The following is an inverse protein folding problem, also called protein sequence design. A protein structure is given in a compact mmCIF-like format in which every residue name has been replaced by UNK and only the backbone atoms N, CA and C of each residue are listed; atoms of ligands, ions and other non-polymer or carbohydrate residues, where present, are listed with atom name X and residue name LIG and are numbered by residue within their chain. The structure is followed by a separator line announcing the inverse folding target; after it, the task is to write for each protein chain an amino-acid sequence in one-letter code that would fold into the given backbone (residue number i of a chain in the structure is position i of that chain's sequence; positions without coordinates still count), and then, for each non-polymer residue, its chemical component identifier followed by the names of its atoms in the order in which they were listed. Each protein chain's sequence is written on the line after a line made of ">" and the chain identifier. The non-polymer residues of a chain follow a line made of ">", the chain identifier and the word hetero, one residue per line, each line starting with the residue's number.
data_IF_712834117686
#
_entry.id   IF_712834117686
#
_cell.length_a   1.000
_cell.length_b   1.000
_cell.length_c   1.000
_cell.angle_alpha   90.00
_cell.angle_beta   90.00
_cell.angle_gamma   90.00
#
_symmetry.space_group_name_H-M   'P 1'
#
loop_
_entity.id
_entity.type
_entity.pdbx_description
1 polymer ?
#
# COMPACT_ATOMS: atom_id res chain seq x y z
N UNK A 1 10.00 -8.18 15.94
CA UNK A 1 9.32 -9.22 15.58
C UNK A 1 8.61 -9.88 16.79
N UNK A 2 7.68 -9.68 16.67
CA UNK A 2 6.68 -10.20 17.68
C UNK A 2 6.01 -11.18 17.38
N UNK A 3 6.21 -12.95 18.22
CA UNK A 3 5.97 -14.01 17.91
C UNK A 3 4.72 -14.56 18.46
N UNK A 4 3.58 -14.58 18.14
CA UNK A 4 2.62 -15.32 19.08
C UNK A 4 2.29 -17.22 18.19
N UNK A 5 2.28 -17.56 19.38
CA UNK A 5 1.89 -19.19 18.72
C UNK A 5 0.61 -19.72 19.94
N UNK A 6 0.11 -19.96 18.87
CA UNK A 6 -0.87 -20.84 19.37
C UNK A 6 -0.64 -22.52 19.09
N UNK A 7 -1.27 -22.88 20.26
CA UNK A 7 -0.55 -24.55 20.28
C UNK A 7 0.47 -24.57 21.37
N UNK A 8 1.72 -25.33 21.10
CA UNK A 8 2.55 -25.68 22.34
C UNK A 8 2.10 -25.96 23.58
N UNK A 9 1.08 -26.53 24.24
CA UNK A 9 0.62 -26.43 25.18
C UNK A 9 1.77 -27.03 26.44
N UNK A 10 2.48 -28.06 26.36
CA UNK A 10 3.66 -28.28 26.84
C UNK A 10 4.29 -27.18 27.46
N UNK A 11 4.90 -26.42 26.59
CA UNK A 11 5.14 -24.70 27.31
C UNK A 11 4.10 -24.04 28.03
N UNK A 12 3.07 -24.45 28.71
CA UNK A 12 1.90 -23.51 28.91
C UNK A 12 0.91 -24.63 30.22
N UNK A 13 2.02 -25.01 30.84
CA UNK A 13 1.09 -25.77 31.95
C UNK A 13 2.02 -25.13 33.25
N UNK A 14 2.47 -24.38 33.73
CA UNK A 14 2.66 -23.46 34.76
C UNK A 14 1.48 -22.95 35.47
N UNK A 15 0.83 -23.89 36.62
CA UNK A 15 -0.15 -23.34 37.23
C UNK A 15 -0.14 -22.35 38.41
N UNK A 16 1.31 -21.79 38.41
CA UNK A 16 1.30 -20.27 39.01
C UNK A 16 1.33 -19.46 38.90
N UNK A 17 1.51 -18.95 36.86
CA UNK A 17 1.50 -18.44 36.15
C UNK A 17 -0.08 -18.46 35.66
N UNK A 18 -0.56 -16.66 35.29
CA UNK A 18 -1.96 -16.75 33.90
C UNK A 18 -0.95 -16.98 32.94
N UNK A 19 -2.38 -17.35 31.96
CA UNK A 19 -1.93 -17.41 30.44
C UNK A 19 -0.97 -16.66 29.56
N UNK A 20 -0.46 -15.63 29.72
CA UNK A 20 0.09 -14.53 29.25
C UNK A 20 1.24 -14.39 29.66
N UNK A 21 1.83 -15.14 30.92
CA UNK A 21 2.87 -15.53 31.08
C UNK A 21 3.53 -16.79 31.40
N UNK A 22 2.91 -17.46 30.58
CA UNK A 22 3.70 -18.65 30.80
C UNK A 22 5.08 -18.82 29.20
N UNK A 23 5.73 -19.56 29.53
CA UNK A 23 6.97 -19.94 28.21
C UNK A 23 6.97 -19.47 26.86
N UNK A 24 6.01 -19.74 26.77
CA UNK A 24 4.89 -19.85 25.28
C UNK A 24 3.62 -18.62 25.46
N UNK A 25 3.29 -17.67 25.28
CA UNK A 25 1.98 -17.30 25.16
C UNK A 25 1.11 -17.26 23.64
N UNK A 26 0.11 -17.30 24.33
CA UNK A 26 -0.98 -17.41 23.14
C UNK A 26 -1.64 -15.49 23.44
N UNK A 27 -1.40 -14.47 23.79
CA UNK A 27 -1.38 -13.19 24.17
C UNK A 27 -1.06 -13.00 23.17
N UNK A 28 -1.64 -11.84 21.69
CA UNK A 28 -1.33 -11.67 20.49
C UNK A 28 -0.74 -9.92 21.11
N UNK A 29 -0.02 -9.13 20.77
CA UNK A 29 0.64 -8.07 20.86
C UNK A 29 -0.58 -7.14 19.51
N UNK A 30 -1.48 -5.89 20.24
CA UNK A 30 -2.48 -5.53 19.41
C UNK A 30 -1.78 -4.18 19.43
N UNK A 31 -1.58 -3.74 18.02
CA UNK A 31 -1.31 -1.84 17.92
C UNK A 31 -2.68 -1.78 17.31
N UNK A 32 -3.03 -0.42 17.49
CA UNK A 32 -4.17 0.47 16.46
C UNK A 32 -3.31 1.89 15.69
N UNK A 33 -3.39 1.67 14.96
CA UNK A 33 -2.79 2.86 14.04
C UNK A 33 -3.95 3.53 12.69
N UNK A 34 -4.07 4.80 12.81
CA UNK A 34 -5.24 5.66 12.35
C UNK A 34 -4.55 5.71 10.84
N UNK A 35 -5.22 5.63 10.01
CA UNK A 35 -4.58 5.53 8.22
C UNK A 35 -4.89 7.04 7.87
N UNK A 36 -3.99 7.44 7.05
CA UNK A 36 -3.82 8.51 6.28
C UNK A 36 -3.46 8.48 5.04
N UNK A 37 -3.74 9.67 4.26
CA UNK A 37 -3.88 9.95 2.80
C UNK A 37 -2.42 9.12 2.21
N UNK A 38 -1.35 9.19 3.18
CA UNK A 38 0.08 8.80 2.83
C UNK A 38 0.03 7.72 2.46
N UNK A 39 -0.46 6.56 3.12
CA UNK A 39 -0.62 5.42 3.25
C UNK A 39 -0.86 4.69 2.26
N UNK A 40 0.54 3.79 1.62
CA UNK A 40 0.16 3.37 0.17
C UNK A 40 -0.19 1.55 0.45
N UNK A 41 0.52 1.07 1.32
CA UNK A 41 -0.07 -0.33 1.24
C UNK A 41 0.20 -1.12 2.38
N UNK A 42 0.20 -1.90 3.27
CA UNK A 42 0.70 -3.30 4.17
C UNK A 42 0.72 -4.35 3.49
N UNK A 43 1.77 -4.85 3.97
CA UNK A 43 2.85 -5.98 3.94
C UNK A 43 2.47 -7.08 4.99
N UNK A 44 2.18 -8.00 5.50
CA UNK A 44 2.15 -9.24 6.13
C UNK A 44 2.84 -10.48 5.73
N UNK A 45 3.93 -10.91 6.35
CA UNK A 45 4.72 -11.84 5.99
C UNK A 45 5.39 -13.00 6.91
N UNK A 46 5.43 -13.95 6.76
CA UNK A 46 6.36 -14.99 7.79
C UNK A 46 7.72 -14.62 7.93
N UNK A 47 8.96 -15.20 8.94
CA UNK A 47 9.49 -15.41 9.16
C UNK A 47 10.58 -15.69 7.62
N UNK A 48 10.27 -16.60 6.92
CA UNK A 48 10.68 -17.40 5.81
C UNK A 48 11.06 -16.24 4.79
N UNK A 49 10.50 -15.08 4.87
CA UNK A 49 11.00 -14.22 4.15
C UNK A 49 11.41 -12.21 4.86
N UNK A 50 10.96 -12.61 6.25
CA UNK A 50 11.71 -11.23 6.83
C UNK A 50 13.00 -11.63 7.27
N UNK A 51 13.53 -13.16 7.40
CA UNK A 51 14.92 -14.00 7.24
C UNK A 51 15.92 -13.33 6.32
N UNK A 52 15.26 -13.13 5.32
CA UNK A 52 15.69 -12.79 3.62
C UNK A 52 15.99 -11.30 3.72
N UNK A 53 14.48 -10.18 4.02
CA UNK A 53 14.77 -9.17 3.92
C UNK A 53 14.29 -8.50 5.41
N UNK A 54 15.30 -7.26 5.46
CA UNK A 54 14.87 -6.23 6.57
C UNK A 54 13.25 -5.47 5.68
N UNK A 55 12.59 -5.23 7.24
CA UNK A 55 11.34 -4.15 6.82
C UNK A 55 11.32 -2.95 5.70
N UNK A 56 12.40 -2.17 5.69
CA UNK A 56 12.70 -1.41 4.79
C UNK A 56 12.91 -2.03 3.33
N UNK A 57 13.74 -3.07 3.20
CA UNK A 57 14.13 -3.20 1.81
C UNK A 57 13.09 -4.05 1.28
N UNK A 58 11.95 -4.30 2.26
CA UNK A 58 10.77 -5.39 1.31
C UNK A 58 9.59 -4.46 0.88
N UNK A 59 9.74 -3.30 1.57
CA UNK A 59 8.93 -1.84 1.32
C UNK A 59 8.97 -1.55 0.15
N UNK A 60 10.54 -1.33 0.06
CA UNK A 60 11.32 -0.40 -1.16
C UNK A 60 10.72 -1.37 -2.84
N UNK A 61 11.31 -2.38 -2.34
CA UNK A 61 11.07 -3.57 -3.23
C UNK A 61 9.69 -3.71 -3.99
N UNK A 62 8.29 -3.54 -2.65
CA UNK A 62 7.30 -3.74 -3.39
C UNK A 62 6.66 -2.39 -3.98
N UNK A 63 7.25 -1.41 -3.32
CA UNK A 63 6.69 -0.22 -3.93
C UNK A 63 7.45 -0.11 -5.62
N UNK A 64 8.71 -0.37 -5.35
CA UNK A 64 9.35 -0.56 -7.20
C UNK A 64 8.19 -2.03 -8.04
N UNK A 65 8.16 -3.20 -7.29
CA UNK A 65 7.00 -3.81 -8.21
C UNK A 65 5.86 -3.19 -8.46
N UNK A 66 5.00 -2.60 -7.50
CA UNK A 66 3.93 -1.81 -7.70
C UNK A 66 3.65 -0.91 -9.03
N UNK A 67 4.86 -0.84 -9.49
CA UNK A 67 4.76 0.59 -10.59
C UNK A 67 5.30 -0.64 -11.38
N UNK A 68 5.47 -1.69 -11.19
CA UNK A 68 6.02 -2.42 -12.83
C UNK A 68 4.72 -3.34 -12.98
N UNK A 69 4.05 -3.74 -12.24
CA UNK A 69 2.90 -4.75 -12.10
C UNK A 69 1.82 -4.44 -11.65
N UNK A 70 0.53 -4.70 -12.48
CA UNK A 70 -0.73 -4.75 -12.64
C UNK A 70 -1.38 -5.45 -11.37
N UNK A 71 -0.79 -6.45 -11.07
CA UNK A 71 -1.26 -7.96 -10.11
C UNK A 71 -0.58 -7.81 -8.79
N UNK A 72 -1.41 -7.65 -8.03
CA UNK A 72 -0.76 -7.57 -6.25
C UNK A 72 0.27 -8.83 -5.94
N UNK A 73 -0.38 -10.27 -7.05
CA UNK A 73 -0.35 -11.43 -7.23
C UNK A 73 0.63 -11.94 -7.57
N UNK A 74 1.13 -11.30 -8.85
CA UNK A 74 2.48 -10.91 -9.39
C UNK A 74 3.62 -10.35 -8.58
N UNK A 75 3.14 -9.31 -8.00
CA UNK A 75 4.16 -8.13 -6.73
C UNK A 75 4.69 -9.43 -5.57
N UNK A 76 3.63 -10.39 -4.79
CA UNK A 76 3.82 -11.09 -4.35
C UNK A 76 4.98 -12.59 -4.88
N UNK A 77 4.36 -12.76 -6.09
CA UNK A 77 5.71 -13.51 -6.38
C UNK A 77 7.11 -13.26 -6.40
N UNK A 78 7.33 -11.77 -7.21
CA UNK A 78 8.72 -11.44 -7.04
C UNK A 78 9.25 -11.68 -6.04
N UNK A 79 8.76 -11.41 -4.68
CA UNK A 79 9.14 -11.16 -3.29
C UNK A 79 9.46 -12.80 -2.73
N UNK A 80 8.93 -13.37 -3.22
CA UNK A 80 9.25 -14.85 -2.87
C UNK A 80 10.08 -15.42 -3.59
N UNK A 81 10.29 -15.32 -5.31
CA UNK A 81 11.41 -15.85 -5.81
C UNK A 81 12.46 -14.81 -5.88
N UNK A 82 12.53 -13.34 -5.07
CA UNK A 82 13.81 -12.83 -4.38
C UNK A 82 14.31 -13.20 -3.19
N UNK A 83 13.09 -14.28 -2.49
CA UNK A 83 13.91 -14.75 -1.13
C UNK A 83 14.15 -16.03 -1.59
N UNK A 84 14.05 -16.85 -2.55
CA UNK A 84 14.00 -18.14 -2.45
C UNK A 84 15.81 -18.69 -2.36
N UNK A 85 16.24 -19.43 -1.84
CA UNK A 85 17.77 -19.98 -1.60
C UNK A 85 18.26 -20.33 -3.03
N UNK A 86 19.58 -19.90 -3.50
CA UNK A 86 19.86 -20.69 -4.66
C UNK A 86 20.68 -21.97 -4.95
N UNK A 87 20.61 -22.22 -3.07
CA UNK A 87 20.89 -23.54 -2.66
C UNK A 87 20.48 -23.33 -1.42
N UNK A 88 20.53 -24.43 -0.56
CA UNK A 88 20.42 -24.99 0.57
C UNK A 88 21.68 -24.45 1.98
N UNK A 89 22.74 -24.89 0.97
CA UNK A 89 23.97 -24.34 1.40
C UNK A 89 23.94 -22.96 2.87
N UNK A 90 23.34 -22.39 2.29
CA UNK A 90 23.45 -20.74 3.13
C UNK A 90 21.77 -20.64 4.27
N UNK A 91 21.34 -21.92 4.40
CA UNK A 91 20.17 -21.39 4.89
C UNK A 91 19.24 -20.73 4.88
N UNK A 92 19.35 -19.04 4.91
CA UNK A 92 18.16 -18.75 4.48
C UNK A 92 17.41 -18.44 2.92
N UNK A 93 16.68 -18.04 2.92
CA UNK A 93 15.06 -18.61 1.72
C UNK A 93 15.14 -20.07 1.73
N UNK A 94 14.67 -20.94 2.91
CA UNK A 94 14.95 -22.41 2.51
C UNK A 94 13.42 -22.49 3.78
N UNK A 95 12.92 -22.00 4.00
CA UNK A 95 11.79 -21.91 4.83
C UNK A 95 10.30 -22.03 3.85
N UNK A 96 9.28 -22.39 4.26
CA UNK A 96 8.00 -22.06 3.67
C UNK A 96 8.44 -20.28 3.94
N UNK A 97 7.71 -19.77 2.68
CA UNK A 97 7.04 -18.36 2.68
C UNK A 97 5.99 -17.85 2.06
N UNK A 98 5.41 -17.38 3.08
CA UNK A 98 3.65 -16.35 2.56
C UNK A 98 3.33 -15.25 3.12
N UNK A 99 2.92 -14.26 2.30
CA UNK A 99 2.64 -12.76 2.13
C UNK A 99 1.36 -12.28 1.44
N UNK A 100 0.99 -11.31 2.10
CA UNK A 100 -0.20 -10.62 1.79
C UNK A 100 -0.16 -9.53 1.44
N UNK A 101 -0.32 -8.93 0.74
CA UNK A 101 0.36 -7.14 0.47
C UNK A 101 -1.32 -7.02 0.21
N UNK A 102 -1.51 -6.09 1.12
CA UNK A 102 -2.97 -5.00 0.81
C UNK A 102 -2.96 -3.56 0.35
N UNK A 103 -2.98 -3.37 -1.06
CA UNK A 103 -2.99 -2.06 -1.06
C UNK A 103 -4.22 -0.99 -0.77
N UNK A 104 -4.08 -0.04 0.20
CA UNK A 104 -4.49 1.22 0.07
C UNK A 104 -5.17 2.09 -1.19
N UNK A 105 -6.76 2.26 -1.66
CA UNK A 105 -6.73 2.73 -2.75
C UNK A 105 -7.22 4.34 -2.11
N UNK A 106 -6.38 5.22 -2.89
CA UNK A 106 -6.91 6.34 -2.85
C UNK A 106 -8.51 6.76 -2.63
N UNK A 107 -9.18 7.73 -2.07
CA UNK A 107 -10.36 8.15 -2.55
C UNK A 107 -10.24 9.00 -3.84
N UNK A 108 -10.67 8.49 -5.05
CA UNK A 108 -10.46 8.95 -6.24
C UNK A 108 -11.41 10.52 -5.48
N UNK A 109 -10.33 11.66 -6.10
CA UNK A 109 -10.80 13.39 -5.82
C UNK A 109 -11.22 13.48 -7.32
N UNK A 110 -13.01 13.30 -6.75
CA UNK A 110 -13.84 13.92 -8.07
C UNK A 110 -13.27 14.70 -8.58
N UNK A 111 -12.89 14.68 -10.25
CA UNK A 111 -12.56 15.49 -10.86
C UNK A 111 -13.57 16.42 -10.96
N UNK A 112 -13.71 17.89 -10.28
CA UNK A 112 -14.64 18.85 -11.08
C UNK A 112 -13.84 19.17 -12.60
N UNK A 113 -15.57 19.14 -12.87
CA UNK A 113 -15.07 20.05 -14.28
C UNK A 113 -15.11 21.01 -14.44
N UNK A 114 -13.71 21.91 -15.03
CA UNK A 114 -13.12 22.57 -15.09
C UNK A 114 -14.80 23.70 -15.70
N UNK A 115 -15.00 24.70 -15.07
CA UNK A 115 -15.46 25.39 -15.49
C UNK A 115 -15.05 26.31 -16.55
N UNK A 116 -15.90 26.03 -17.73
CA UNK A 116 -15.65 27.33 -18.91
C UNK A 116 -15.96 28.91 -18.49
N UNK A 117 -15.31 29.70 -18.43
CA UNK A 117 -15.46 31.24 -18.93
C UNK A 117 -15.72 31.86 -19.90
N UNK A 118 -17.51 31.62 -19.93
CA UNK A 118 -18.37 32.27 -20.75
C UNK A 118 -18.23 33.90 -20.50
N UNK A 119 -17.88 34.41 -21.83
CA UNK A 119 -17.59 35.65 -21.67
C UNK A 119 -18.86 36.31 -21.80
N UNK A 120 -19.51 37.91 -21.05
CA UNK A 120 -20.50 38.23 -20.69
C UNK A 120 -20.00 40.07 -21.43
N UNK A 121 -20.24 40.37 -22.65
CA UNK A 121 -19.84 41.68 -23.23
C UNK A 121 -21.55 42.49 -22.51
N UNK A 122 -20.82 43.79 -21.89
CA UNK A 122 -21.82 45.12 -21.27
C UNK A 122 -21.23 45.63 -22.52
N UNK A 123 -22.38 46.47 -23.32
CA UNK A 123 -21.87 47.63 -24.19
C UNK A 123 -21.68 49.05 -23.88
N UNK A 124 -21.29 50.01 -24.62
CA UNK A 124 -21.60 51.48 -24.36
C UNK A 124 -21.38 52.33 -25.93
N UNK A 125 -22.50 52.94 -26.30
CA UNK A 125 -22.51 54.33 -27.48
C UNK A 125 -21.96 54.28 -28.85
N UNK A 126 -23.05 54.35 -29.77
CA UNK A 126 -23.03 54.94 -31.23
C UNK A 126 -23.09 56.55 -31.11
N UNK A 127 -22.18 57.34 -31.92
CA UNK A 127 -23.22 57.67 -32.72
C UNK A 127 -22.85 57.84 -34.36
N UNK A 128 -23.81 57.94 -35.25
CA UNK A 128 -24.35 57.91 -36.95
C UNK A 128 -23.25 58.38 -37.50
N UNK A 129 -22.91 58.37 -38.67
CA UNK A 129 -22.27 59.18 -40.14
C UNK A 129 -22.62 58.87 -41.33
N UNK A 130 -24.23 58.68 -41.59
CA UNK A 130 -24.32 59.02 -43.24
C UNK A 130 -23.87 58.76 -44.36
N UNK A 131 -24.56 57.78 -45.03
CA UNK A 131 -24.46 57.24 -46.27
C UNK A 131 -24.72 58.34 -47.48
N UNK A 132 -23.54 58.28 -48.38
CA UNK A 132 -24.35 59.21 -50.01
C UNK A 132 -24.42 57.92 -50.66
N UNK A 133 -24.70 57.98 -51.85
CA UNK A 133 -24.94 57.33 -52.68
C UNK A 133 -24.67 57.73 -54.14
N UNK A 134 -24.00 57.28 -55.18
CA UNK A 134 -24.03 57.60 -56.47
C UNK A 134 -23.24 56.49 -57.26
N UNK A 135 -23.73 55.65 -57.66
CA UNK A 135 -24.25 55.06 -59.31
C UNK A 135 -22.81 55.37 -60.28
N UNK A 136 -22.51 54.23 -60.75
CA UNK A 136 -22.00 53.69 -62.22
C UNK A 136 -21.52 52.26 -62.19
#
# INVERSE_FOLDING_TARGET
>A
MFQFTAGDMEFKQNKFLPAEKQIVTANPDINTVELCDEDEFVVLACDGIWDCMSSQQLVDFVREQLHLKTKLSAVCESVLDRCLAPSTAGGEGCDNMTMIVVQFKRPAQSSAPAEEQSSSSNGQAEPETKLERSES
#
